data_IF_789212965049
#
_entry.id   IF_789212965049
#
_cell.length_a   1.000
_cell.length_b   1.000
_cell.length_c   1.000
_cell.angle_alpha   90.00
_cell.angle_beta   90.00
_cell.angle_gamma   90.00
#
_symmetry.space_group_name_H-M   'P 1'
#
loop_
_entity.id
_entity.type
_entity.pdbx_description
1 polymer ?
#
# COMPACT_ATOMS: atom_id res chain seq x y z
N UNK A 1 12.55 -8.50 -25.59
CA UNK A 1 11.88 -8.41 -24.48
C UNK A 1 12.78 -7.46 -23.77
N UNK A 2 12.09 -6.98 -22.84
CA UNK A 2 12.37 -5.53 -22.04
C UNK A 2 13.59 -6.31 -20.88
N UNK A 3 14.41 -5.11 -20.20
CA UNK A 3 15.31 -5.54 -19.20
C UNK A 3 14.81 -4.88 -18.51
N UNK A 4 14.95 -5.32 -17.22
CA UNK A 4 14.32 -4.97 -16.23
C UNK A 4 15.32 -4.09 -15.55
N UNK A 5 15.79 -2.98 -15.21
CA UNK A 5 16.91 -2.13 -14.96
C UNK A 5 16.78 -2.22 -13.37
N UNK A 6 15.95 -1.53 -12.80
CA UNK A 6 15.66 -1.76 -11.10
C UNK A 6 14.50 -1.19 -11.34
N UNK A 7 14.23 -0.58 -9.91
CA UNK A 7 12.89 -0.51 -9.10
C UNK A 7 12.60 1.59 -8.57
N UNK A 8 11.49 2.47 -8.76
CA UNK A 8 12.38 3.84 -8.29
C UNK A 8 10.51 3.85 -7.85
N UNK A 9 10.62 5.43 -7.78
CA UNK A 9 9.63 6.24 -7.19
C UNK A 9 8.87 7.03 -8.16
N UNK A 10 7.91 6.82 -8.08
CA UNK A 10 6.94 8.25 -9.45
C UNK A 10 5.98 8.53 -8.19
N UNK A 11 5.84 9.90 -8.37
CA UNK A 11 4.84 10.77 -8.14
C UNK A 11 4.24 11.51 -9.43
N UNK A 12 2.84 11.19 -9.22
CA UNK A 12 1.71 12.25 -10.12
C UNK A 12 1.65 13.19 -9.92
N UNK A 13 1.57 13.47 -8.73
CA UNK A 13 1.65 15.12 -8.51
C UNK A 13 2.54 15.68 -8.22
N UNK A 14 4.00 15.63 -8.45
CA UNK A 14 5.30 15.97 -8.87
C UNK A 14 5.64 16.25 -10.46
N UNK A 15 4.37 15.29 -11.35
CA UNK A 15 4.73 14.88 -12.50
C UNK A 15 6.42 14.23 -13.20
N UNK A 16 6.82 13.47 -11.57
CA UNK A 16 8.02 12.88 -11.98
C UNK A 16 8.39 11.86 -11.10
N UNK A 17 9.89 10.96 -11.35
CA UNK A 17 10.36 9.79 -10.41
C UNK A 17 11.69 11.03 -9.56
N UNK A 18 11.36 10.28 -8.34
CA UNK A 18 12.27 11.03 -7.23
C UNK A 18 13.85 10.19 -7.40
N UNK A 19 14.75 11.78 -7.52
CA UNK A 19 15.74 11.43 -8.05
C UNK A 19 16.90 11.98 -6.64
N UNK A 20 16.19 12.62 -5.32
CA UNK A 20 17.15 12.67 -4.45
C UNK A 20 15.78 12.40 -2.94
N UNK A 21 16.66 11.47 -1.96
CA UNK A 21 15.48 11.11 -0.89
C UNK A 21 15.18 12.49 -0.06
N UNK A 22 16.15 13.03 0.15
CA UNK A 22 16.59 14.25 1.62
C UNK A 22 17.43 15.10 1.00
N UNK A 23 16.48 16.59 0.53
CA UNK A 23 15.60 16.78 0.55
C UNK A 23 14.57 15.89 -1.02
N UNK A 24 13.47 15.71 -0.56
CA UNK A 24 12.89 15.00 -2.06
C UNK A 24 12.46 15.80 -3.00
N UNK A 25 13.81 15.44 -4.15
CA UNK A 25 13.36 16.41 -5.40
C UNK A 25 13.16 14.99 -6.86
N UNK A 26 12.22 15.64 -7.78
CA UNK A 26 11.87 14.86 -8.49
C UNK A 26 12.02 15.38 -9.93
N UNK A 27 12.22 14.35 -11.29
CA UNK A 27 12.72 14.74 -12.32
C UNK A 27 11.91 13.80 -13.48
N UNK A 28 11.16 14.56 -14.31
CA UNK A 28 10.65 14.06 -15.59
C UNK A 28 11.16 12.82 -16.45
N UNK A 29 13.11 12.54 -16.47
CA UNK A 29 13.29 11.07 -17.12
C UNK A 29 13.34 10.32 -16.11
N UNK A 30 13.06 8.86 -16.69
CA UNK A 30 13.34 7.68 -15.79
C UNK A 30 14.60 7.79 -15.33
N UNK A 31 15.54 7.90 -16.40
CA UNK A 31 17.06 7.66 -15.95
C UNK A 31 17.74 8.69 -15.32
N UNK A 32 16.94 9.21 -14.53
CA UNK A 32 17.74 10.42 -13.60
C UNK A 32 17.05 9.80 -11.90
N UNK A 33 16.24 8.66 -12.30
CA UNK A 33 15.99 8.30 -10.67
C UNK A 33 16.52 7.45 -9.98
N UNK A 34 16.22 7.28 -9.01
CA UNK A 34 17.03 7.05 -7.42
C UNK A 34 16.38 5.41 -7.93
N UNK A 35 17.17 4.64 -8.48
CA UNK A 35 17.05 2.97 -8.60
C UNK A 35 17.38 2.62 -7.28
N UNK A 36 16.07 1.35 -6.98
CA UNK A 36 16.16 0.59 -5.66
C UNK A 36 16.73 -0.80 -6.26
N UNK A 37 17.32 -1.77 -5.86
CA UNK A 37 17.42 -3.23 -5.71
C UNK A 37 16.23 -4.05 -5.39
N UNK A 38 15.06 -3.65 -4.66
CA UNK A 38 14.30 -4.21 -4.53
C UNK A 38 12.74 -3.63 -4.44
N UNK A 39 11.45 -4.60 -4.80
CA UNK A 39 10.46 -3.79 -5.03
C UNK A 39 10.39 -3.44 -3.12
N UNK A 40 10.26 -3.94 -2.30
CA UNK A 40 10.60 -3.51 -0.88
C UNK A 40 11.14 -2.15 -0.79
N UNK A 41 12.44 -1.82 -1.33
CA UNK A 41 13.14 -0.51 -0.89
C UNK A 41 12.21 0.41 -1.63
N UNK A 42 11.96 0.35 -2.59
CA UNK A 42 11.13 1.10 -3.53
C UNK A 42 9.92 1.78 -2.97
N UNK A 43 8.96 0.74 -2.21
CA UNK A 43 7.87 1.06 -1.54
C UNK A 43 8.13 1.52 0.06
N UNK A 44 9.14 1.38 0.26
CA UNK A 44 9.29 1.65 2.02
C UNK A 44 10.18 3.26 1.41
N UNK A 45 10.34 3.39 0.17
CA UNK A 45 10.68 4.96 -0.12
C UNK A 45 9.39 5.62 -0.31
N UNK A 46 8.84 5.33 -1.20
CA UNK A 46 7.47 5.83 -1.38
C UNK A 46 6.28 6.06 -0.49
N UNK A 47 6.22 5.13 0.60
CA UNK A 47 5.26 5.28 1.54
C UNK A 47 6.13 6.48 2.64
N UNK A 48 7.20 6.94 2.76
CA UNK A 48 7.90 7.90 3.58
C UNK A 48 7.47 9.19 3.36
N UNK A 49 6.78 9.49 1.44
CA UNK A 49 6.70 10.80 1.44
C UNK A 49 4.99 10.79 1.45
N UNK A 50 4.20 9.97 2.16
CA UNK A 50 3.08 9.90 2.44
C UNK A 50 1.59 9.22 1.84
N UNK A 51 0.90 8.21 2.27
CA UNK A 51 -0.07 7.49 1.09
C UNK A 51 -0.70 8.03 0.33
N UNK A 52 -0.62 7.75 -0.80
CA UNK A 52 -0.74 8.06 -1.90
C UNK A 52 -0.31 9.37 -3.07
N UNK A 53 0.90 10.12 -2.43
CA UNK A 53 1.88 10.84 -2.46
C UNK A 53 2.47 10.43 -3.64
N UNK A 54 3.13 9.02 -4.08
CA UNK A 54 4.01 8.50 -4.78
C UNK A 54 4.17 6.91 -4.13
N UNK A 55 4.34 6.52 -5.96
CA UNK A 55 3.86 4.96 -5.85
C UNK A 55 5.68 4.13 -6.01
N UNK A 56 5.67 3.24 -5.97
CA UNK A 56 7.23 2.43 -6.43
C UNK A 56 6.82 1.65 -7.74
N UNK A 57 7.66 2.15 -9.01
CA UNK A 57 7.32 1.77 -10.12
C UNK A 57 8.67 0.50 -10.28
N UNK A 58 8.65 -0.06 -10.96
CA UNK A 58 9.11 -0.98 -11.94
C UNK A 58 10.50 -0.25 -13.31
N UNK A 59 11.22 0.02 -13.60
CA UNK A 59 11.78 0.86 -14.73
C UNK A 59 12.20 -0.60 -15.99
N UNK A 60 12.02 -0.45 -16.65
CA UNK A 60 12.78 -1.59 -17.94
C UNK A 60 12.92 -0.82 -19.06
N UNK A 61 14.17 -1.73 -19.74
CA UNK A 61 14.65 -0.95 -21.21
C UNK A 61 13.92 -1.52 -21.80
N UNK A 62 13.34 -0.87 -23.35
CA UNK A 62 12.76 -1.54 -24.57
C UNK A 62 14.08 -2.29 -25.62
N UNK A 63 13.67 -2.71 -26.47
CA UNK A 63 14.90 -3.11 -27.20
C UNK A 63 15.01 -1.97 -27.77
N UNK A 64 14.47 -0.72 -28.11
CA UNK A 64 14.65 0.49 -28.93
C UNK A 64 15.56 1.09 -27.35
N UNK A 65 16.08 0.44 -26.71
CA UNK A 65 16.92 1.64 -25.16
C UNK A 65 15.91 2.55 -24.90
N UNK A 66 14.53 2.56 -25.27
CA UNK A 66 13.74 3.09 -24.31
C UNK A 66 13.73 3.17 -22.90
N UNK A 67 13.09 4.26 -22.07
CA UNK A 67 13.20 3.34 -20.90
C UNK A 67 11.20 3.54 -20.47
N UNK A 68 10.75 2.51 -20.05
CA UNK A 68 9.75 2.10 -19.86
C UNK A 68 9.26 1.91 -17.92
N UNK A 69 8.05 2.55 -17.30
CA UNK A 69 7.81 2.38 -15.95
C UNK A 69 6.66 1.70 -16.36
N UNK A 70 6.57 0.72 -15.20
CA UNK A 70 5.38 0.10 -14.38
C UNK A 70 5.19 0.49 -13.07
N UNK A 71 3.60 0.49 -13.04
CA UNK A 71 3.39 0.71 -11.62
C UNK A 71 3.16 -0.42 -10.78
N UNK A 72 3.79 -0.75 -9.35
CA UNK A 72 3.61 -2.00 -8.63
C UNK A 72 2.34 -1.97 -8.21
N UNK A 73 2.45 -3.02 -7.74
CA UNK A 73 0.84 -3.39 -6.50
C UNK A 73 1.61 -3.02 -5.12
N UNK A 74 1.03 -2.18 -4.84
CA UNK A 74 1.45 -1.68 -3.72
C UNK A 74 1.89 -3.42 -2.32
N UNK A 75 2.62 -2.93 -1.19
CA UNK A 75 2.89 -4.59 -0.78
C UNK A 75 1.43 -5.08 0.49
N UNK A 76 0.99 -5.85 0.50
CA UNK A 76 0.42 -6.71 1.72
C UNK A 76 0.21 -6.19 2.85
N UNK A 77 0.64 -5.73 4.15
CA UNK A 77 0.63 -5.76 5.13
C UNK A 77 0.81 -7.25 5.43
N UNK A 78 -0.70 -7.37 5.60
CA UNK A 78 -1.60 -8.79 5.77
C UNK A 78 -1.03 -10.17 4.74
N UNK A 79 -0.21 -10.72 5.40
CA UNK A 79 0.30 -12.29 4.68
C UNK A 79 -1.08 -13.55 4.12
N UNK A 80 -0.88 -13.99 3.25
CA UNK A 80 -1.64 -14.38 2.32
C UNK A 80 -2.29 -15.84 3.96
N UNK A 81 -3.20 -16.31 3.75
CA UNK A 81 -3.84 -17.04 4.68
C UNK A 81 -4.28 -16.99 5.96
N UNK A 82 -4.06 -15.56 6.31
CA UNK A 82 -4.35 -14.78 7.33
C UNK A 82 -5.76 -13.89 7.01
N UNK A 83 -6.36 -13.40 8.29
CA UNK A 83 -7.65 -13.03 7.75
C UNK A 83 -7.47 -11.53 8.00
N UNK A 84 -8.10 -10.67 7.61
CA UNK A 84 -8.53 -9.46 7.41
C UNK A 84 -9.94 -8.38 7.90
N UNK A 85 -10.31 -7.75 8.63
CA UNK A 85 -11.21 -6.94 9.40
C UNK A 85 -11.88 -5.95 8.51
N UNK A 86 -12.45 -5.82 7.59
CA UNK A 86 -12.89 -5.00 6.97
C UNK A 86 -14.42 -4.57 8.14
N UNK A 87 -14.94 -2.70 7.49
CA UNK A 87 -15.49 -2.20 8.50
C UNK A 87 -16.34 -1.27 8.12
N UNK A 88 -17.70 -1.20 7.24
CA UNK A 88 -18.55 -0.12 6.80
C UNK A 88 -19.25 0.35 7.44
N UNK A 89 -19.00 1.84 7.63
CA UNK A 89 -19.60 2.37 8.48
C UNK A 89 -20.84 3.58 7.37
N UNK A 90 -21.94 3.24 7.56
CA UNK A 90 -23.00 4.09 6.83
C UNK A 90 -23.00 5.25 7.25
N UNK A 91 -22.74 5.87 8.35
CA UNK A 91 -22.67 7.07 8.66
C UNK A 91 -21.25 7.83 8.30
N UNK A 92 -20.25 7.20 7.68
CA UNK A 92 -19.33 8.14 7.34
C UNK A 92 -18.93 7.91 5.99
N UNK A 93 -18.32 9.19 4.70
CA UNK A 93 -18.98 9.08 3.64
C UNK A 93 -16.97 8.77 3.07
N UNK A 94 -16.49 8.01 3.26
CA UNK A 94 -15.37 7.26 3.52
C UNK A 94 -15.18 5.93 3.16
N UNK A 95 -15.73 5.19 2.86
CA UNK A 95 -15.76 4.17 2.51
C UNK A 95 -15.47 3.11 3.24
N UNK A 96 -15.26 1.76 2.97
CA UNK A 96 -14.61 1.05 3.88
C UNK A 96 -13.64 0.91 4.38
N UNK A 97 -13.40 0.40 5.75
CA UNK A 97 -11.91 0.69 7.01
C UNK A 97 -11.55 -0.62 6.67
N UNK A 98 -10.08 -1.17 6.52
CA UNK A 98 -9.16 -2.54 7.40
C UNK A 98 -9.06 -2.01 8.24
N UNK A 99 -8.97 -2.78 9.31
CA UNK A 99 -8.17 -2.67 10.60
C UNK A 99 -6.82 -3.08 10.44
N UNK A 100 -5.72 -1.79 10.43
CA UNK A 100 -4.38 -1.96 10.38
C UNK A 100 -3.66 -2.14 11.57
N UNK A 101 -3.85 -1.90 12.57
CA UNK A 101 -3.48 -2.29 14.11
C UNK A 101 -4.16 -2.30 14.92
N UNK A 102 -3.68 -2.87 16.02
CA UNK A 102 -4.72 -2.86 17.57
C UNK A 102 -3.28 -2.45 18.14
N UNK A 103 -3.82 -1.13 19.04
CA UNK A 103 -2.78 -0.72 19.94
C UNK A 103 -2.94 -1.20 21.16
N UNK A 104 -1.78 -0.89 22.40
CA UNK A 104 -1.78 -2.06 23.53
C UNK A 104 -2.69 -1.46 24.34
N UNK A 105 -2.99 -0.35 24.11
CA UNK A 105 -4.34 -0.07 24.63
C UNK A 105 -5.70 -0.65 24.59
N UNK A 106 -5.88 -0.91 23.15
CA UNK A 106 -6.88 -1.75 23.05
C UNK A 106 -7.90 -1.37 22.23
N UNK A 107 -7.59 -0.12 21.48
CA UNK A 107 -7.95 0.73 20.66
C UNK A 107 -7.66 0.07 19.26
N UNK A 108 -8.21 -0.44 18.36
CA UNK A 108 -8.31 -0.74 16.32
C UNK A 108 -7.68 0.49 15.84
N UNK A 109 -6.85 0.98 14.98
CA UNK A 109 -6.84 1.51 13.77
C UNK A 109 -7.08 1.43 12.42
N UNK A 110 -8.08 1.85 12.16
CA UNK A 110 -8.42 1.15 10.57
C UNK A 110 -7.88 2.50 9.42
N UNK A 111 -7.35 1.58 8.24
CA UNK A 111 -6.98 2.22 7.08
C UNK A 111 -8.15 1.95 5.91
N UNK A 112 -8.23 3.14 5.39
CA UNK A 112 -9.41 3.40 3.94
C UNK A 112 -8.44 2.23 2.88
N UNK A 113 -7.21 1.89 3.37
CA UNK A 113 -6.34 0.70 2.06
C UNK A 113 -6.26 -0.22 2.89
N UNK A 114 -6.81 -1.84 1.49
CA UNK A 114 -6.26 -2.87 2.22
C UNK A 114 -5.19 -2.96 1.99
N UNK A 115 -4.27 -2.73 1.35
CA UNK A 115 -3.03 -3.02 1.68
C UNK A 115 -2.04 -2.83 3.39
N UNK A 116 -2.86 -1.89 4.03
CA UNK A 116 -2.35 -1.96 4.91
C UNK A 116 -3.20 -2.59 6.42
N UNK A 117 -3.84 -3.49 5.62
CA UNK A 117 -4.57 -3.87 6.32
C UNK A 117 -4.03 -4.98 7.44
N UNK A 118 -3.69 -5.45 8.52
CA UNK A 118 -3.21 -6.28 9.25
C UNK A 118 -3.68 -7.83 9.16
N UNK A 119 -3.33 -8.93 8.86
CA UNK A 119 -3.50 -9.78 9.32
C UNK A 119 -3.63 -10.59 10.57
N UNK A 120 -4.30 -11.39 11.01
CA UNK A 120 -5.01 -12.36 11.90
C UNK A 120 -5.73 -13.66 11.63
N UNK A 121 -5.37 -13.95 13.00
CA UNK A 121 -5.93 -15.27 13.10
C UNK A 121 -7.51 -15.42 12.70
N UNK A 122 -7.75 -16.23 12.28
CA UNK A 122 -9.30 -16.87 12.04
C UNK A 122 -10.62 -16.26 13.14
N UNK A 123 -9.84 -16.69 14.38
CA UNK A 123 -10.72 -16.68 15.46
C UNK A 123 -10.54 -15.03 15.97
N UNK A 124 -9.41 -14.39 16.03
CA UNK A 124 -9.10 -13.09 15.94
C UNK A 124 -9.90 -11.86 15.32
N UNK A 125 -9.83 -12.41 14.35
CA UNK A 125 -10.81 -11.91 12.89
C UNK A 125 -11.93 -12.17 13.72
N UNK A 126 -12.81 -12.78 13.98
CA UNK A 126 -13.88 -13.35 14.25
C UNK A 126 -14.45 -12.35 15.54
N UNK A 127 -13.90 -12.57 16.45
CA UNK A 127 -14.02 -12.02 17.46
C UNK A 127 -13.61 -10.21 17.69
N UNK A 128 -12.75 -9.58 16.73
CA UNK A 128 -12.79 -8.76 16.73
C UNK A 128 -14.00 -7.85 14.97
N UNK A 129 -13.93 -8.68 14.44
CA UNK A 129 -15.48 -7.93 13.80
C UNK A 129 -17.13 -8.41 14.90
N UNK A 130 -16.72 -8.96 15.64
CA UNK A 130 -18.27 -8.80 16.31
C UNK A 130 -18.43 -7.68 17.69
N UNK A 131 -16.91 -7.33 17.82
CA UNK A 131 -16.95 -5.88 18.38
C UNK A 131 -17.65 -4.52 18.15
N UNK A 132 -17.69 -5.04 16.54
CA UNK A 132 -18.31 -3.62 15.62
C UNK A 132 -19.33 -3.63 15.22
N UNK A 133 -19.62 -5.20 15.12
CA UNK A 133 -21.74 -5.68 14.65
C UNK A 133 -22.52 -4.94 15.46
N UNK A 134 -21.99 -4.74 17.19
CA UNK A 134 -22.78 -3.83 18.23
C UNK A 134 -22.83 -2.23 18.20
N UNK A 135 -22.34 -1.50 16.78
CA UNK A 135 -22.00 -0.09 16.79
C UNK A 135 -23.39 0.40 15.67
N UNK A 136 -24.40 1.39 16.37
CA UNK A 136 -25.21 1.77 15.14
C UNK A 136 -24.74 2.10 13.74
N UNK A 137 -25.35 1.75 12.76
CA UNK A 137 -24.65 1.89 11.01
C UNK A 137 -23.40 1.33 10.84
N UNK A 138 -22.87 0.03 11.22
CA UNK A 138 -21.80 -0.31 10.95
C UNK A 138 -21.81 -1.83 10.99
N UNK A 139 -21.24 -2.03 10.37
CA UNK A 139 -21.33 -3.67 9.91
C UNK A 139 -19.48 -4.17 9.54
N UNK A 140 -19.02 -5.23 10.01
CA UNK A 140 -17.96 -5.70 9.80
C UNK A 140 -17.94 -6.98 9.17
N UNK A 141 -16.90 -7.28 8.11
CA UNK A 141 -17.00 -8.34 7.34
C UNK A 141 -15.39 -9.18 7.89
N UNK A 142 -15.18 -10.61 7.70
CA UNK A 142 -13.60 -10.90 7.64
C UNK A 142 -13.88 -11.47 6.34
N UNK A 143 -12.38 -11.01 5.42
CA UNK A 143 -12.04 -11.83 4.29
C UNK A 143 -10.64 -12.62 4.59
N UNK A 144 -10.11 -13.56 4.12
CA UNK A 144 -9.28 -14.43 3.67
C UNK A 144 -8.27 -13.77 2.62
N UNK A 145 -7.18 -13.69 3.13
CA UNK A 145 -6.06 -13.22 2.55
C UNK A 145 -5.41 -14.15 1.25
N UNK A 146 -5.96 -14.20 -0.29
CA UNK A 146 -5.14 -14.77 -0.64
C UNK A 146 -4.08 -14.70 -1.23
N UNK A 147 -3.64 -15.86 -1.86
CA UNK A 147 -2.19 -15.96 -2.65
C UNK A 147 -2.13 -15.09 -4.14
#
# INVERSE_FOLDING_TARGET
>A
MSERIGYAVYSKIEGGYLVTASPSNYHWDPAAALMYETTAKAWASAKRRGPGYAIAVVISRGEDGSLHHEELSPPMKAVSGSWIVRIEDAGLPIGPLYISSLSRDGKSRASTEICDARGFSYQQAVELAAKFQGRPNCTAQIEQVSD
#
